data_IF_387693178995
#
_entry.id   IF_387693178995
#
_cell.length_a   1.000
_cell.length_b   1.000
_cell.length_c   1.000
_cell.angle_alpha   90.00
_cell.angle_beta   90.00
_cell.angle_gamma   90.00
#
_symmetry.space_group_name_H-M   'P 1'
#
loop_
_entity.id
_entity.type
_entity.pdbx_description
1 polymer ?
#
# COMPACT_ATOMS: atom_id res chain seq x y z
N UNK A 1 -35.00 -64.15 22.15
CA UNK A 1 -33.79 -64.55 23.03
C UNK A 1 -33.33 -66.16 22.79
N UNK A 2 -32.25 -66.12 22.34
CA UNK A 2 -32.18 -68.11 22.22
C UNK A 2 -32.33 -68.67 24.08
N UNK A 3 -32.98 -70.05 24.23
CA UNK A 3 -33.12 -70.48 25.06
C UNK A 3 -31.94 -70.46 26.28
N UNK A 4 -31.72 -70.14 27.45
CA UNK A 4 -30.30 -70.35 28.02
C UNK A 4 -30.39 -71.98 28.36
N UNK A 5 -29.12 -72.38 27.91
CA UNK A 5 -28.84 -73.82 28.15
C UNK A 5 -28.44 -73.59 29.37
N UNK A 6 -28.80 -74.58 30.20
CA UNK A 6 -27.99 -75.09 31.90
C UNK A 6 -27.43 -76.33 31.28
N UNK A 7 -26.20 -76.51 31.92
CA UNK A 7 -24.93 -77.70 31.62
C UNK A 7 -24.37 -77.92 33.21
N UNK A 8 -24.86 -79.37 33.73
CA UNK A 8 -24.20 -79.56 34.92
C UNK A 8 -22.64 -78.65 34.73
N UNK A 9 -22.01 -78.68 35.75
CA UNK A 9 -20.41 -78.10 35.87
C UNK A 9 -19.51 -78.72 35.88
N UNK A 10 -18.23 -78.99 35.26
CA UNK A 10 -17.71 -79.95 34.14
C UNK A 10 -16.48 -80.07 36.10
N UNK A 11 -16.28 -79.63 36.92
CA UNK A 11 -15.65 -79.27 37.86
C UNK A 11 -16.30 -80.10 39.52
N UNK A 12 -17.60 -79.43 39.21
CA UNK A 12 -18.28 -79.99 40.54
C UNK A 12 -19.55 -80.68 40.67
N UNK A 13 -19.39 -81.48 40.85
CA UNK A 13 -20.44 -82.58 41.14
C UNK A 13 -21.97 -81.72 41.59
N UNK A 14 -23.03 -81.81 41.13
CA UNK A 14 -23.91 -81.16 41.98
C UNK A 14 -24.58 -80.00 41.68
N UNK A 15 -22.64 -79.00 41.01
CA UNK A 15 -23.38 -77.56 40.67
C UNK A 15 -24.24 -77.30 38.90
N UNK A 16 -24.53 -76.31 38.71
CA UNK A 16 -25.07 -75.98 37.42
C UNK A 16 -24.34 -74.84 36.50
N UNK A 17 -23.95 -74.54 35.42
CA UNK A 17 -23.13 -73.63 34.92
C UNK A 17 -24.58 -73.18 33.68
N UNK A 18 -24.66 -72.08 33.25
CA UNK A 18 -24.92 -71.46 32.27
C UNK A 18 -23.86 -70.00 32.29
N UNK A 19 -24.16 -69.33 30.72
CA UNK A 19 -23.45 -68.13 30.28
C UNK A 19 -24.17 -67.55 29.53
N UNK A 20 -24.41 -65.93 30.01
CA UNK A 20 -25.14 -64.92 29.35
C UNK A 20 -24.17 -64.28 28.34
N UNK A 21 -24.13 -64.07 27.11
CA UNK A 21 -23.59 -63.15 25.94
C UNK A 21 -24.16 -62.05 26.50
N UNK A 22 -23.80 -61.08 26.80
CA UNK A 22 -24.53 -59.78 27.17
C UNK A 22 -24.17 -58.82 25.62
N UNK A 23 -23.38 -59.42 25.15
CA UNK A 23 -22.66 -58.42 23.31
C UNK A 23 -23.66 -57.54 22.71
N UNK A 24 -24.74 -58.48 22.34
CA UNK A 24 -26.01 -58.22 21.91
C UNK A 24 -27.28 -57.55 22.52
N UNK A 25 -26.93 -57.36 23.64
CA UNK A 25 -28.01 -56.97 24.52
C UNK A 25 -28.79 -56.04 24.09
N UNK A 26 -30.07 -55.90 23.54
CA UNK A 26 -30.38 -55.02 22.93
C UNK A 26 -30.71 -53.62 23.91
N UNK A 27 -30.67 -54.02 25.74
CA UNK A 27 -31.25 -52.41 25.72
C UNK A 27 -30.16 -52.85 27.72
N UNK A 28 -29.17 -51.75 27.85
CA UNK A 28 -28.47 -51.31 29.28
C UNK A 28 -29.24 -51.40 30.43
N UNK A 29 -28.70 -51.28 31.86
CA UNK A 29 -29.36 -51.53 33.06
C UNK A 29 -29.34 -52.63 33.62
N UNK A 30 -29.48 -52.96 34.71
CA UNK A 30 -30.07 -53.81 35.54
C UNK A 30 -31.56 -54.71 35.09
N UNK A 31 -30.88 -55.90 34.93
CA UNK A 31 -31.74 -57.26 34.42
C UNK A 31 -31.82 -57.94 35.58
N UNK A 32 -33.36 -58.86 35.53
CA UNK A 32 -33.40 -59.72 36.16
C UNK A 32 -33.33 -60.92 36.49
N UNK A 33 -32.69 -62.08 36.41
CA UNK A 33 -32.79 -63.23 35.78
C UNK A 33 -32.85 -64.35 36.98
N UNK A 34 -34.64 -64.92 36.98
CA UNK A 34 -35.12 -65.67 37.98
C UNK A 34 -34.85 -67.12 37.74
N UNK A 35 -34.11 -67.80 38.89
CA UNK A 35 -33.68 -69.37 38.36
C UNK A 35 -34.91 -69.86 39.37
N UNK A 36 -35.78 -70.80 38.70
CA UNK A 36 -36.49 -72.00 39.35
C UNK A 36 -35.65 -73.23 39.38
N UNK A 37 -35.54 -73.95 40.17
CA UNK A 37 -34.80 -75.62 40.70
C UNK A 37 -36.17 -76.11 41.00
N UNK A 38 -36.24 -77.26 40.29
CA UNK A 38 -36.70 -78.41 41.33
C UNK A 38 -36.17 -79.70 40.53
N UNK A 39 -36.39 -80.70 41.60
CA UNK A 39 -35.54 -81.85 41.71
C UNK A 39 -36.70 -83.13 42.53
N UNK A 40 -36.95 -84.57 42.05
CA UNK A 40 -38.56 -84.99 42.26
C UNK A 40 -38.01 -85.87 43.49
N UNK A 41 -39.08 -85.35 44.07
CA UNK A 41 -38.75 -86.25 46.22
C UNK A 41 -38.58 -84.67 46.68
N UNK A 42 -37.97 -83.59 45.81
CA UNK A 42 -37.13 -82.52 46.81
C UNK A 42 -38.25 -81.07 47.22
N UNK A 43 -38.29 -80.49 48.06
CA UNK A 43 -38.24 -79.13 47.80
C UNK A 43 -37.92 -78.12 46.80
N UNK A 44 -39.38 -77.49 45.73
CA UNK A 44 -38.60 -76.23 45.03
C UNK A 44 -38.08 -75.27 45.46
N UNK A 45 -37.02 -74.29 44.99
CA UNK A 45 -36.61 -73.26 44.99
C UNK A 45 -37.16 -72.15 43.58
N UNK A 46 -38.08 -71.56 44.14
CA UNK A 46 -38.88 -70.87 43.23
C UNK A 46 -37.86 -69.27 43.40
N UNK A 47 -38.17 -68.25 42.15
CA UNK A 47 -37.55 -67.40 42.00
C UNK A 47 -36.12 -66.51 42.41
N UNK A 48 -35.08 -67.12 42.35
CA UNK A 48 -33.86 -67.08 43.26
C UNK A 48 -33.41 -66.28 42.07
N UNK A 49 -33.33 -64.79 42.09
CA UNK A 49 -32.97 -63.29 41.31
C UNK A 49 -31.49 -63.21 41.60
N UNK A 50 -30.72 -63.55 40.17
CA UNK A 50 -29.38 -62.66 39.74
C UNK A 50 -29.86 -61.02 39.02
N UNK A 51 -29.06 -60.47 39.70
CA UNK A 51 -29.21 -59.00 38.91
C UNK A 51 -28.15 -58.89 38.42
N UNK A 52 -27.87 -59.01 37.02
CA UNK A 52 -26.92 -58.09 36.30
C UNK A 52 -27.01 -56.67 35.99
N UNK A 53 -26.05 -55.86 36.04
CA UNK A 53 -26.08 -54.72 35.11
C UNK A 53 -25.42 -54.79 33.82
N UNK A 54 -26.04 -54.26 33.08
CA UNK A 54 -25.17 -54.23 31.42
C UNK A 54 -25.12 -53.00 31.37
N UNK A 55 -23.52 -52.61 31.69
CA UNK A 55 -23.21 -51.26 30.90
C UNK A 55 -23.33 -50.94 29.69
N UNK A 56 -23.04 -49.53 29.50
CA UNK A 56 -22.51 -48.93 27.87
C UNK A 56 -21.43 -49.30 27.22
N UNK A 57 -21.56 -49.57 26.05
CA UNK A 57 -19.72 -50.22 25.01
C UNK A 57 -19.38 -48.75 25.33
N UNK A 58 -17.59 -49.21 25.57
CA UNK A 58 -17.27 -47.86 25.76
C UNK A 58 -17.12 -47.20 23.95
N UNK A 59 -16.93 -46.04 24.08
CA UNK A 59 -16.85 -45.48 22.50
C UNK A 59 -15.54 -44.35 22.56
N UNK A 60 -14.97 -43.87 21.53
CA UNK A 60 -13.84 -42.67 21.50
C UNK A 60 -14.49 -42.27 20.00
N UNK A 61 -14.21 -41.07 20.27
CA UNK A 61 -13.77 -40.27 18.65
C UNK A 61 -12.74 -39.57 18.44
N UNK A 62 -12.67 -40.38 16.91
CA UNK A 62 -11.47 -40.08 16.67
C UNK A 62 -10.13 -40.78 17.09
N UNK A 63 -10.29 -42.18 18.14
CA UNK A 63 -10.01 -42.57 18.74
C UNK A 63 -9.57 -42.02 20.57
N UNK A 64 -9.94 -40.65 20.60
CA UNK A 64 -10.29 -40.51 21.95
C UNK A 64 -11.64 -40.32 22.83
N UNK A 65 -10.92 -41.17 24.10
CA UNK A 65 -12.23 -41.65 25.00
C UNK A 65 -13.41 -40.48 25.63
N UNK A 66 -12.38 -39.13 25.72
CA UNK A 66 -12.70 -38.13 26.83
C UNK A 66 -13.32 -37.34 25.14
N UNK A 67 -13.76 -35.61 26.26
CA UNK A 67 -14.46 -34.26 25.27
C UNK A 67 -12.88 -34.37 23.86
N UNK A 68 -13.11 -34.37 22.98
CA UNK A 68 -12.16 -34.00 21.64
C UNK A 68 -12.45 -32.27 21.81
N UNK A 69 -10.90 -31.99 21.53
CA UNK A 69 -11.15 -30.52 21.92
C UNK A 69 -10.04 -29.93 20.47
N UNK A 70 -11.01 -29.42 19.66
CA UNK A 70 -10.52 -28.61 18.33
C UNK A 70 -10.31 -27.15 18.52
N UNK A 71 -9.56 -26.53 18.14
CA UNK A 71 -9.19 -25.12 18.18
C UNK A 71 -8.38 -24.77 16.46
N UNK A 72 -9.31 -24.20 15.77
CA UNK A 72 -8.81 -24.24 14.24
C UNK A 72 -9.29 -22.53 14.02
N UNK A 73 -8.25 -21.63 13.13
CA UNK A 73 -8.53 -20.60 13.04
C UNK A 73 -8.62 -20.97 10.96
N UNK A 74 -9.43 -20.18 10.78
CA UNK A 74 -9.79 -20.01 9.14
C UNK A 74 -10.04 -18.72 8.20
N UNK A 75 -9.17 -18.50 7.77
CA UNK A 75 -9.97 -17.26 6.48
C UNK A 75 -10.78 -16.79 6.37
N UNK A 76 -11.78 -15.95 6.73
CA UNK A 76 -13.13 -16.03 5.71
C UNK A 76 -13.54 -16.21 4.64
N UNK A 77 -14.74 -16.67 4.31
CA UNK A 77 -14.82 -17.26 3.00
C UNK A 77 -14.14 -18.40 2.49
N UNK A 78 -13.20 -19.25 3.10
CA UNK A 78 -13.23 -20.49 3.00
C UNK A 78 -14.02 -21.54 3.61
N UNK A 79 -14.38 -22.64 2.66
CA UNK A 79 -14.91 -23.69 2.82
C UNK A 79 -14.33 -24.75 3.87
N UNK A 80 -14.65 -24.81 5.16
CA UNK A 80 -14.06 -26.43 5.73
C UNK A 80 -14.90 -27.22 6.47
N UNK A 81 -14.77 -28.57 6.54
CA UNK A 81 -15.45 -29.67 6.98
C UNK A 81 -15.01 -30.57 8.10
N UNK A 82 -15.37 -30.31 9.22
CA UNK A 82 -14.74 -31.59 10.57
C UNK A 82 -15.45 -32.95 10.37
N UNK A 83 -14.64 -34.00 10.24
CA UNK A 83 -15.15 -35.34 9.70
C UNK A 83 -14.36 -35.58 11.69
N UNK A 84 -15.51 -36.53 11.69
CA UNK A 84 -15.18 -37.52 12.99
C UNK A 84 -15.84 -39.27 13.01
N UNK A 85 -14.81 -39.87 13.55
CA UNK A 85 -15.09 -41.06 13.70
C UNK A 85 -15.86 -41.44 15.25
N UNK A 86 -17.02 -42.17 15.64
CA UNK A 86 -17.32 -42.60 16.64
C UNK A 86 -17.41 -44.14 16.77
N UNK A 87 -16.75 -43.96 17.25
CA UNK A 87 -16.27 -45.63 17.78
C UNK A 87 -16.40 -46.75 18.69
N UNK A 88 -16.42 -47.89 18.32
CA UNK A 88 -16.73 -48.85 19.40
C UNK A 88 -15.23 -49.01 19.91
N UNK A 89 -14.82 -48.64 21.41
CA UNK A 89 -13.35 -48.87 21.59
C UNK A 89 -12.93 -50.86 21.46
N UNK A 90 -13.73 -51.33 21.96
CA UNK A 90 -13.02 -52.65 22.42
C UNK A 90 -13.59 -53.57 20.63
N UNK A 91 -12.77 -52.83 19.66
CA UNK A 91 -12.84 -53.06 17.96
C UNK A 91 -12.21 -52.28 17.43
N UNK A 92 -12.20 -50.86 17.44
CA UNK A 92 -11.87 -50.05 16.54
C UNK A 92 -12.77 -50.05 15.29
N UNK A 93 -14.40 -50.07 15.41
CA UNK A 93 -15.24 -50.12 14.25
C UNK A 93 -15.99 -48.56 15.00
N UNK A 94 -16.27 -48.07 13.57
CA UNK A 94 -17.53 -46.78 13.53
C UNK A 94 -18.58 -47.65 13.11
N UNK A 95 -19.08 -46.31 14.34
CA UNK A 95 -20.32 -47.22 14.78
C UNK A 95 -21.28 -46.03 14.28
N UNK A 96 -21.92 -46.58 12.95
CA UNK A 96 -22.91 -45.67 11.56
C UNK A 96 -24.71 -45.98 12.72
N UNK A 97 -25.44 -45.04 11.69
CA UNK A 97 -26.90 -44.83 12.18
C UNK A 97 -26.72 -44.53 13.67
N UNK A 98 -26.51 -42.94 13.94
CA UNK A 98 -26.84 -42.41 15.46
C UNK A 98 -27.93 -42.13 15.24
N UNK A 99 -28.42 -42.02 16.82
CA UNK A 99 -29.46 -41.83 17.32
C UNK A 99 -29.09 -40.53 17.60
N UNK A 100 -27.89 -39.87 17.93
CA UNK A 100 -28.09 -38.70 18.07
C UNK A 100 -26.78 -38.35 17.40
N UNK A 101 -26.37 -36.91 16.10
CA UNK A 101 -25.13 -36.82 15.65
C UNK A 101 -25.37 -35.86 15.21
N UNK A 102 -25.85 -34.86 16.42
CA UNK A 102 -25.98 -32.82 16.04
C UNK A 102 -25.06 -31.94 16.65
N UNK A 103 -25.08 -30.74 16.59
CA UNK A 103 -24.26 -29.92 17.18
C UNK A 103 -24.95 -28.58 17.83
N UNK A 104 -24.64 -27.75 18.60
CA UNK A 104 -25.37 -26.44 18.86
C UNK A 104 -23.88 -25.21 18.53
N UNK A 105 -24.07 -24.38 18.36
CA UNK A 105 -23.14 -23.29 18.03
C UNK A 105 -23.20 -21.95 19.13
N UNK A 106 -22.49 -21.31 19.32
CA UNK A 106 -22.42 -19.42 20.02
C UNK A 106 -21.70 -18.94 19.35
N UNK A 107 -21.85 -17.41 19.10
CA UNK A 107 -21.02 -16.72 18.60
C UNK A 107 -19.86 -15.96 20.16
N UNK A 108 -18.82 -15.55 20.06
CA UNK A 108 -18.37 -14.89 21.32
C UNK A 108 -17.69 -13.98 21.12
N UNK A 109 -17.47 -12.94 21.83
CA UNK A 109 -16.90 -11.73 21.82
C UNK A 109 -15.21 -11.82 21.85
N UNK A 110 -14.20 -10.81 21.73
CA UNK A 110 -12.56 -10.92 21.76
C UNK A 110 -12.50 -11.53 23.67
N UNK A 111 -13.70 -11.73 24.33
CA UNK A 111 -13.33 -11.71 25.97
C UNK A 111 -13.99 -13.00 26.30
N UNK A 112 -14.52 -13.73 25.23
CA UNK A 112 -14.90 -14.93 25.51
C UNK A 112 -16.43 -15.01 25.31
N UNK A 113 -17.52 -13.85 25.93
CA UNK A 113 -18.37 -13.65 26.33
C UNK A 113 -19.62 -14.31 25.47
N UNK A 114 -20.62 -14.90 25.78
CA UNK A 114 -21.72 -15.37 24.12
C UNK A 114 -22.21 -14.08 23.49
N UNK A 115 -22.38 -13.97 22.18
CA UNK A 115 -23.09 -12.70 21.84
C UNK A 115 -24.60 -13.25 21.67
N UNK A 116 -25.24 -12.50 22.50
CA UNK A 116 -26.82 -12.63 22.48
C UNK A 116 -27.66 -12.58 21.16
N UNK A 117 -28.10 -13.64 20.56
CA UNK A 117 -28.83 -13.87 19.49
C UNK A 117 -27.73 -14.44 18.55
N UNK A 118 -26.79 -14.74 18.48
CA UNK A 118 -26.35 -15.65 17.69
C UNK A 118 -25.57 -16.84 17.97
N UNK A 119 -26.39 -17.59 17.95
CA UNK A 119 -26.46 -19.16 18.36
C UNK A 119 -27.46 -19.92 17.16
N UNK A 120 -27.77 -21.49 17.51
CA UNK A 120 -27.96 -21.93 16.51
C UNK A 120 -27.45 -23.82 17.05
N UNK A 121 -28.11 -24.64 15.95
CA UNK A 121 -27.82 -26.08 15.84
C UNK A 121 -28.29 -26.27 14.67
N UNK A 122 -27.73 -27.65 14.78
CA UNK A 122 -27.74 -28.55 12.95
C UNK A 122 -27.18 -30.09 13.42
N UNK A 123 -27.56 -30.90 12.59
CA UNK A 123 -26.93 -32.13 12.71
C UNK A 123 -25.78 -32.59 11.55
N UNK A 124 -25.19 -33.47 11.92
CA UNK A 124 -24.16 -33.98 11.36
C UNK A 124 -24.76 -35.01 10.13
N UNK A 125 -23.68 -34.81 8.82
CA UNK A 125 -24.08 -35.79 7.67
C UNK A 125 -23.20 -36.67 8.00
N UNK A 126 -24.02 -38.06 7.59
CA UNK A 126 -23.17 -39.35 7.67
C UNK A 126 -22.75 -40.14 6.47
N UNK A 127 -21.58 -40.16 6.49
CA UNK A 127 -20.83 -40.76 5.29
C UNK A 127 -21.06 -42.11 4.74
N UNK A 128 -20.91 -42.84 3.59
CA UNK A 128 -20.71 -43.96 3.07
C UNK A 128 -19.59 -45.09 4.03
N UNK A 129 -18.96 -44.46 4.74
CA UNK A 129 -17.69 -45.29 5.93
C UNK A 129 -18.38 -45.15 6.75
N UNK A 130 -19.62 -44.85 7.47
CA UNK A 130 -20.31 -43.92 8.60
C UNK A 130 -19.48 -43.51 9.58
N UNK A 131 -18.30 -41.89 8.69
CA UNK A 131 -17.88 -41.01 9.66
C UNK A 131 -19.15 -40.32 9.38
N UNK A 132 -18.61 -38.96 10.26
CA UNK A 132 -19.97 -37.89 10.90
C UNK A 132 -19.04 -36.55 10.42
N UNK A 133 -19.27 -35.98 9.29
CA UNK A 133 -18.92 -34.67 9.28
C UNK A 133 -19.86 -33.61 8.70
N UNK A 134 -19.63 -32.38 9.71
CA UNK A 134 -19.65 -31.03 9.84
C UNK A 134 -19.57 -29.91 8.98
N UNK A 135 -20.50 -29.65 8.74
CA UNK A 135 -20.43 -28.72 7.42
C UNK A 135 -21.32 -27.46 8.27
N UNK A 136 -20.15 -26.50 8.50
CA UNK A 136 -20.61 -25.42 9.09
C UNK A 136 -21.02 -23.92 8.11
N UNK A 137 -20.66 -24.19 7.49
CA UNK A 137 -21.30 -23.18 5.82
C UNK A 137 -19.86 -21.71 6.54
N UNK A 138 -18.63 -22.56 6.61
CA UNK A 138 -17.69 -21.42 7.10
C UNK A 138 -17.21 -20.51 6.18
N UNK A 139 -17.88 -20.82 4.65
CA UNK A 139 -17.53 -19.99 3.49
C UNK A 139 -18.53 -18.63 3.19
N UNK A 140 -19.56 -18.70 4.24
CA UNK A 140 -20.66 -17.47 3.94
C UNK A 140 -20.86 -17.23 5.95
N UNK A 141 -20.43 -17.80 6.73
CA UNK A 141 -19.70 -16.97 8.08
C UNK A 141 -19.04 -16.12 8.00
N UNK A 142 -19.82 -14.77 8.98
CA UNK A 142 -18.94 -13.51 9.31
C UNK A 142 -17.46 -13.99 10.02
N UNK A 143 -16.63 -12.82 10.13
CA UNK A 143 -15.70 -13.01 10.74
C UNK A 143 -15.90 -12.77 12.23
N UNK A 144 -15.46 -13.65 13.20
CA UNK A 144 -15.58 -13.35 14.49
C UNK A 144 -15.25 -14.75 15.06
N UNK A 145 -15.35 -15.15 16.63
CA UNK A 145 -15.27 -16.67 17.09
C UNK A 145 -16.47 -17.25 17.66
N UNK A 146 -15.95 -18.62 17.10
CA UNK A 146 -17.30 -19.50 17.52
C UNK A 146 -17.02 -20.66 18.24
N UNK A 147 -17.82 -21.00 19.17
CA UNK A 147 -18.01 -22.45 19.56
C UNK A 147 -18.73 -23.23 19.49
N UNK A 148 -18.56 -24.81 19.11
CA UNK A 148 -19.13 -25.32 17.83
C UNK A 148 -19.23 -26.61 19.09
N UNK A 149 -20.19 -26.95 19.64
CA UNK A 149 -20.33 -28.51 20.52
C UNK A 149 -20.89 -29.40 19.94
N UNK A 150 -20.46 -30.41 19.71
CA UNK A 150 -21.18 -31.15 18.94
C UNK A 150 -21.43 -32.78 20.12
N UNK A 151 -22.20 -33.58 20.02
CA UNK A 151 -22.85 -34.97 20.52
C UNK A 151 -22.78 -36.08 20.16
N UNK A 152 -22.65 -36.83 19.68
CA UNK A 152 -22.67 -38.54 19.52
C UNK A 152 -23.55 -39.40 20.46
N UNK A 153 -24.57 -40.00 19.85
CA UNK A 153 -25.18 -41.09 20.95
C UNK A 153 -25.48 -42.13 19.64
N UNK A 154 -25.79 -43.20 20.12
CA UNK A 154 -26.27 -44.69 20.04
C UNK A 154 -26.80 -45.39 21.55
N UNK A 155 -28.02 -46.07 21.17
CA UNK A 155 -28.61 -46.81 22.29
C UNK A 155 -27.56 -48.16 22.13
N UNK A 156 -27.23 -48.29 23.88
CA UNK A 156 -26.24 -49.28 24.25
C UNK A 156 -24.39 -48.53 24.10
N UNK A 157 -24.48 -47.71 23.48
CA UNK A 157 -23.09 -47.00 23.81
C UNK A 157 -22.98 -45.96 24.49
N UNK A 158 -21.97 -45.76 25.17
CA UNK A 158 -21.67 -44.24 25.63
C UNK A 158 -21.43 -42.53 25.09
N UNK A 159 -22.53 -41.94 25.24
CA UNK A 159 -22.18 -40.39 24.48
C UNK A 159 -21.29 -40.18 24.73
N UNK A 160 -20.58 -39.34 23.38
CA UNK A 160 -19.31 -38.54 23.61
C UNK A 160 -19.98 -37.16 22.66
N UNK A 161 -18.78 -36.36 23.07
CA UNK A 161 -18.73 -35.07 22.75
C UNK A 161 -17.51 -33.76 22.27
N UNK A 162 -17.51 -33.42 20.90
CA UNK A 162 -16.33 -32.44 20.62
C UNK A 162 -16.96 -31.25 21.03
N UNK A 163 -15.88 -30.29 20.78
CA UNK A 163 -15.98 -28.68 21.14
C UNK A 163 -14.91 -28.44 20.20
N UNK A 164 -15.40 -27.36 19.79
CA UNK A 164 -14.50 -27.03 18.42
C UNK A 164 -14.41 -25.00 19.12
N UNK A 165 -13.56 -24.76 19.42
CA UNK A 165 -13.24 -23.20 19.07
C UNK A 165 -12.50 -23.23 18.20
N UNK A 166 -13.40 -21.82 16.74
CA UNK A 166 -13.18 -22.01 15.18
C UNK A 166 -13.01 -19.98 15.64
N UNK A 167 -11.84 -19.46 14.78
CA UNK A 167 -11.78 -18.01 14.60
C UNK A 167 -11.88 -18.20 12.76
N UNK A 168 -12.57 -17.60 12.46
CA UNK A 168 -13.14 -16.69 11.07
C UNK A 168 -12.36 -15.74 11.17
N UNK A 169 -10.91 -15.32 10.47
CA UNK A 169 -10.45 -14.35 10.12
C UNK A 169 -10.16 -13.38 8.89
N UNK A 170 -10.03 -12.19 8.76
CA UNK A 170 -9.61 -11.40 7.79
C UNK A 170 -8.23 -11.96 7.31
N UNK A 171 -8.59 -12.43 5.25
CA UNK A 171 -7.64 -12.39 4.74
C UNK A 171 -6.23 -11.75 4.56
N UNK A 172 -5.39 -12.36 4.34
CA UNK A 172 -4.00 -10.80 4.16
C UNK A 172 -3.55 -10.88 2.83
N UNK A 173 -3.03 -10.08 2.44
CA UNK A 173 -2.37 -9.69 1.04
C UNK A 173 -1.03 -8.84 1.35
N UNK A 174 -0.50 -9.17 -0.22
CA UNK A 174 0.50 -8.42 -0.05
C UNK A 174 0.92 -7.28 -1.02
N UNK A 175 1.55 -6.22 -1.47
CA UNK A 175 1.81 -5.90 -2.23
C UNK A 175 3.05 -5.37 -2.82
N UNK A 176 3.50 -5.57 -4.07
CA UNK A 176 4.97 -4.62 -5.01
C UNK A 176 4.48 -3.22 -5.48
N UNK A 177 5.51 -2.20 -4.75
CA UNK A 177 4.81 -0.65 -5.04
C UNK A 177 5.84 -0.39 -6.01
N UNK A 178 5.80 0.02 -7.02
CA UNK A 178 6.36 0.38 -8.09
C UNK A 178 6.12 1.81 -8.89
N UNK A 179 7.24 2.86 -9.05
CA UNK A 179 6.79 4.25 -9.40
C UNK A 179 8.02 4.96 -9.58
N UNK A 180 7.39 5.78 -10.31
CA UNK A 180 8.77 7.45 -10.46
C UNK A 180 9.97 7.71 -9.91
N UNK A 181 10.67 6.69 -10.27
CA UNK A 181 12.23 6.97 -9.22
C UNK A 181 12.19 6.46 -7.95
N UNK A 182 11.54 5.31 -7.56
CA UNK A 182 11.40 5.06 -6.20
C UNK A 182 12.03 4.59 -5.86
N UNK A 183 12.38 4.95 -4.53
CA UNK A 183 13.69 4.84 -3.43
C UNK A 183 12.85 4.70 -2.37
N UNK A 184 13.22 3.82 -1.40
CA UNK A 184 13.01 3.96 0.00
C UNK A 184 11.46 4.51 0.14
N UNK A 185 10.76 4.30 -0.16
CA UNK A 185 9.36 4.77 -0.30
C UNK A 185 9.02 6.01 -0.49
N UNK A 186 10.36 6.74 -1.13
CA UNK A 186 10.14 8.11 -1.59
C UNK A 186 10.04 8.21 -3.28
N UNK A 187 9.16 8.74 -3.82
CA UNK A 187 9.17 9.13 -5.43
C UNK A 187 9.43 10.11 -5.61
N UNK A 188 9.96 10.91 -6.76
CA UNK A 188 10.46 11.76 -7.34
C UNK A 188 10.51 12.25 -9.01
N UNK A 189 9.98 13.10 -8.83
CA UNK A 189 9.28 13.89 -10.57
C UNK A 189 10.25 15.26 -10.43
N UNK A 190 10.07 15.60 -11.96
CA UNK A 190 10.00 16.85 -12.52
C UNK A 190 9.12 17.82 -12.54
N UNK A 191 8.78 18.87 -12.09
CA UNK A 191 7.69 19.68 -12.32
C UNK A 191 7.53 19.96 -13.50
N UNK A 192 5.98 19.61 -14.06
CA UNK A 192 5.91 19.10 -15.84
C UNK A 192 5.79 18.04 -16.42
N UNK A 193 6.48 16.56 -15.27
CA UNK A 193 5.98 15.47 -15.66
C UNK A 193 4.94 14.78 -14.86
N UNK A 194 4.08 14.07 -15.32
CA UNK A 194 2.99 13.10 -14.34
C UNK A 194 4.32 12.41 -13.78
N UNK A 195 3.85 11.97 -12.42
CA UNK A 195 3.82 10.85 -11.28
C UNK A 195 3.02 9.89 -11.59
N UNK A 196 4.20 8.49 -12.15
CA UNK A 196 3.34 7.39 -12.13
C UNK A 196 3.10 6.45 -10.66
N UNK A 197 2.25 6.03 -10.32
CA UNK A 197 2.27 4.97 -9.07
C UNK A 197 1.33 3.77 -9.27
N UNK A 198 2.69 2.80 -9.34
CA UNK A 198 1.76 1.25 -9.64
C UNK A 198 1.86 0.51 -8.73
N UNK A 199 0.85 -0.44 -8.27
CA UNK A 199 0.64 -1.55 -6.93
C UNK A 199 0.10 -2.32 -7.60
N UNK A 200 0.95 -3.96 -7.34
CA UNK A 200 0.75 -5.00 -7.87
C UNK A 200 0.21 -6.05 -6.58
N UNK A 201 -0.94 -5.92 -6.29
CA UNK A 201 -1.50 -6.50 -5.13
C UNK A 201 -2.37 -8.13 -5.08
N UNK A 202 -1.55 -8.86 -4.28
CA UNK A 202 -1.51 -10.65 -4.42
C UNK A 202 -2.47 -10.89 -2.78
N UNK A 203 -3.09 -12.27 -2.89
CA UNK A 203 -4.12 -12.76 -2.18
C UNK A 203 -2.81 -13.96 -1.14
N UNK A 204 -2.73 -13.76 -0.32
CA UNK A 204 -1.80 -14.78 0.59
C UNK A 204 -2.34 -15.78 0.95
N UNK A 205 -3.77 -15.79 1.11
CA UNK A 205 -4.23 -16.34 1.45
C UNK A 205 -4.97 -17.94 1.08
N UNK A 206 -5.23 -17.19 0.10
CA UNK A 206 -5.45 -18.24 -1.73
C UNK A 206 -4.03 -18.35 -2.68
N UNK A 207 -3.27 -18.53 -1.95
CA UNK A 207 -1.75 -19.11 -2.94
C UNK A 207 -1.21 -17.88 -3.93
N UNK A 208 -1.60 -16.69 -3.29
CA UNK A 208 -0.39 -15.54 -4.30
C UNK A 208 -1.61 -15.71 -5.69
N UNK A 209 -2.78 -15.37 -5.77
CA UNK A 209 -3.94 -14.90 -6.65
C UNK A 209 -3.89 -13.26 -6.91
N UNK A 210 -3.91 -13.02 -7.85
CA UNK A 210 -4.32 -11.28 -7.82
C UNK A 210 -5.60 -10.76 -7.29
N UNK A 211 -5.08 -9.57 -6.35
CA UNK A 211 -6.32 -9.35 -5.60
C UNK A 211 -7.25 -8.02 -6.19
N UNK A 212 -8.02 -8.56 -7.60
CA UNK A 212 -8.91 -7.69 -8.25
C UNK A 212 -9.97 -6.91 -7.25
N UNK A 213 -10.55 -6.11 -7.72
CA UNK A 213 -11.23 -5.11 -6.82
C UNK A 213 -11.42 -4.84 -5.73
N UNK A 214 -10.16 -4.19 -5.32
CA UNK A 214 -9.47 -3.40 -3.71
C UNK A 214 -10.54 -2.07 -3.89
N UNK A 215 -10.32 -1.12 -2.88
CA UNK A 215 -10.18 -0.10 -2.78
C UNK A 215 -9.56 0.37 -2.30
N UNK A 216 -8.10 1.40 -3.37
CA UNK A 216 -6.90 1.93 -3.38
C UNK A 216 -6.97 3.12 -3.45
N UNK A 217 -6.45 4.35 -2.44
CA UNK A 217 -6.43 5.38 -2.47
C UNK A 217 -4.92 5.89 -2.25
N UNK A 218 -4.60 7.17 -2.35
CA UNK A 218 -3.87 8.16 -1.78
C UNK A 218 -3.97 9.67 -1.29
N UNK A 219 -4.20 9.68 -0.12
CA UNK A 219 -4.33 10.85 0.42
C UNK A 219 -2.87 11.38 0.88
N UNK A 220 -2.80 13.11 0.21
CA UNK A 220 -1.88 14.17 0.08
C UNK A 220 -2.33 15.44 0.36
N UNK A 221 -1.91 15.50 1.54
CA UNK A 221 -2.78 16.85 1.96
C UNK A 221 -4.11 17.23 2.60
N UNK A 222 -4.35 16.12 2.83
CA UNK A 222 -5.87 15.97 2.94
C UNK A 222 -6.95 15.83 1.61
N UNK A 223 -6.12 15.99 0.55
CA UNK A 223 -7.23 15.57 -1.08
C UNK A 223 -6.70 13.85 -0.75
N UNK A 224 -7.91 13.46 -1.45
CA UNK A 224 -7.97 12.22 -1.90
C UNK A 224 -8.10 11.73 -2.96
N UNK A 225 -7.65 10.56 -3.65
CA UNK A 225 -7.62 10.09 -5.21
C UNK A 225 -7.23 8.19 -4.96
N UNK A 226 -8.42 8.28 -6.17
CA UNK A 226 -8.30 7.06 -6.70
C UNK A 226 -7.80 6.33 -7.44
N UNK A 227 -6.85 5.05 -7.02
CA UNK A 227 -6.82 4.44 -7.99
C UNK A 227 -7.01 3.68 -9.13
N UNK A 228 -6.93 3.24 -10.33
CA UNK A 228 -7.71 2.49 -11.46
C UNK A 228 -6.95 1.62 -10.91
N UNK A 229 -7.73 0.13 -11.46
CA UNK A 229 -7.45 -1.11 -11.67
C UNK A 229 -7.15 -1.28 -12.86
N UNK A 230 -6.13 -1.44 -13.67
CA UNK A 230 -5.27 -1.46 -15.13
C UNK A 230 -6.02 -3.36 -15.65
N UNK A 231 -5.31 -3.43 -15.21
CA UNK A 231 -5.34 -5.29 -14.61
C UNK A 231 -5.84 -6.45 -13.79
N UNK A 232 -6.02 -7.43 -13.64
CA UNK A 232 -6.37 -7.63 -12.39
C UNK A 232 -5.09 -8.00 -11.28
N UNK A 233 -5.83 -7.47 -10.26
CA UNK A 233 -5.02 -6.92 -8.86
C UNK A 233 -3.81 -5.79 -9.27
N UNK A 234 -3.67 -5.45 -10.46
CA UNK A 234 -2.91 -4.19 -11.07
C UNK A 234 -3.23 -2.82 -11.03
N UNK A 235 -2.75 -1.68 -9.80
CA UNK A 235 -3.83 -0.14 -9.32
C UNK A 235 -2.71 0.57 -10.07
N UNK A 236 -3.22 1.66 -10.87
CA UNK A 236 -2.07 2.21 -11.24
C UNK A 236 -2.65 3.87 -11.00
N UNK A 237 -2.00 4.98 -10.63
CA UNK A 237 -2.52 6.31 -10.24
C UNK A 237 -1.27 7.20 -10.78
N UNK A 238 -1.91 8.34 -11.60
CA UNK A 238 -1.15 9.25 -12.60
C UNK A 238 -1.40 10.88 -11.56
N UNK A 239 -0.09 11.27 -10.67
CA UNK A 239 -0.08 12.55 -10.14
C UNK A 239 0.57 13.63 -11.28
N UNK A 240 -0.30 14.53 -12.05
CA UNK A 240 -0.04 15.42 -12.43
C UNK A 240 0.63 16.80 -12.00
N UNK A 241 2.05 17.16 -12.02
CA UNK A 241 2.94 18.02 -11.25
C UNK A 241 2.56 19.54 -11.69
N UNK A 242 2.01 19.87 -12.72
CA UNK A 242 1.83 20.69 -13.63
C UNK A 242 1.55 22.10 -12.55
N UNK A 243 0.63 22.04 -11.59
CA UNK A 243 0.03 22.77 -10.54
C UNK A 243 0.78 23.13 -9.03
N UNK A 244 1.60 22.25 -9.32
CA UNK A 244 2.30 22.36 -8.14
C UNK A 244 3.89 23.83 -8.07
N UNK A 245 3.81 24.33 -7.46
CA UNK A 245 5.17 25.91 -7.23
C UNK A 245 6.26 24.84 -6.96
N UNK A 246 6.91 24.61 -7.41
CA UNK A 246 8.23 23.89 -7.60
C UNK A 246 9.34 24.96 -8.23
N UNK A 247 8.76 25.61 -9.02
CA UNK A 247 10.10 26.45 -9.43
C UNK A 247 11.11 27.23 -8.60
N UNK A 248 11.33 27.56 -7.90
CA UNK A 248 12.17 27.91 -7.19
C UNK A 248 13.03 27.02 -6.11
N UNK A 249 11.84 26.11 -5.51
CA UNK A 249 12.65 25.19 -4.77
C UNK A 249 11.85 23.97 -5.19
N UNK A 250 12.65 22.50 -4.81
CA UNK A 250 11.66 21.45 -4.61
C UNK A 250 10.88 21.43 -3.50
N UNK A 251 9.58 20.48 -3.77
CA UNK A 251 8.53 20.39 -3.10
C UNK A 251 8.34 18.80 -2.43
N UNK A 252 8.15 18.86 -1.24
CA UNK A 252 8.22 17.40 -0.37
C UNK A 252 7.07 17.40 -0.14
N UNK A 253 6.19 16.44 -0.48
CA UNK A 253 4.91 15.94 0.53
C UNK A 253 4.90 14.77 1.09
N UNK A 254 4.22 14.94 2.22
CA UNK A 254 4.09 13.10 2.85
C UNK A 254 2.66 13.07 2.51
N UNK A 255 2.81 11.98 2.16
CA UNK A 255 1.31 11.19 1.91
C UNK A 255 1.04 9.65 1.98
N UNK A 256 0.00 8.99 2.13
CA UNK A 256 -0.02 7.19 2.96
C UNK A 256 -1.00 6.88 1.60
N UNK A 257 -1.01 5.84 0.84
CA UNK A 257 -1.85 4.69 0.24
C UNK A 257 -2.30 3.98 1.05
N UNK A 258 -3.54 3.76 0.88
CA UNK A 258 -4.58 3.20 1.70
C UNK A 258 -5.41 1.73 0.52
N UNK A 259 -5.26 0.62 0.92
CA UNK A 259 -5.36 -0.21 0.76
C UNK A 259 -6.54 -1.25 1.23
N UNK A 260 -7.51 -1.26 0.79
CA UNK A 260 -9.06 -1.63 1.68
C UNK A 260 -9.60 -2.63 0.58
N UNK A 261 -10.24 -3.65 1.26
CA UNK A 261 -11.12 -4.55 0.79
C UNK A 261 -11.46 -5.60 1.53
N UNK A 262 -13.21 -5.93 1.53
CA UNK A 262 -14.09 -6.32 2.05
C UNK A 262 -13.17 -7.87 2.75
N UNK A 263 -13.69 -8.56 3.69
CA UNK A 263 -13.28 -9.72 3.86
C UNK A 263 -11.12 -9.49 4.08
N UNK A 264 -10.67 -8.67 3.46
CA UNK A 264 -9.60 -8.68 3.86
C UNK A 264 -8.54 -7.44 4.78
N UNK A 265 -7.15 -7.60 5.93
CA UNK A 265 -6.91 -7.05 6.14
C UNK A 265 -6.28 -5.75 5.59
N UNK A 266 -6.91 -4.12 6.50
CA UNK A 266 -6.43 -2.37 5.71
C UNK A 266 -5.00 -2.59 5.98
N UNK A 267 -4.44 -2.13 4.73
CA UNK A 267 -2.98 -2.22 4.79
C UNK A 267 -2.87 -0.55 4.55
N UNK A 268 -1.60 0.23 4.80
CA UNK A 268 -1.60 1.81 4.84
C UNK A 268 0.17 2.12 4.61
N UNK A 269 0.34 2.50 3.54
CA UNK A 269 1.73 2.34 3.16
C UNK A 269 1.80 3.80 2.93
N UNK A 270 3.37 4.55 3.99
CA UNK A 270 3.07 6.33 4.35
C UNK A 270 4.39 6.09 2.84
N UNK A 271 4.10 6.99 1.66
CA UNK A 271 5.16 7.25 0.98
C UNK A 271 5.65 8.97 1.23
N UNK A 272 6.99 9.27 0.66
CA UNK A 272 6.94 10.91 -0.04
C UNK A 272 7.43 11.51 -1.32
N UNK A 273 6.17 12.20 -1.83
CA UNK A 273 6.56 12.49 -3.09
C UNK A 273 7.04 14.07 -3.34
N UNK A 274 8.76 13.82 -3.53
CA UNK A 274 9.13 14.92 -3.70
C UNK A 274 9.65 15.57 -5.60
N UNK A 275 8.03 16.28 -5.56
CA UNK A 275 8.77 17.37 -6.98
C UNK A 275 10.05 18.17 -6.72
N UNK A 276 10.76 18.00 -8.04
CA UNK A 276 11.93 18.78 -8.32
C UNK A 276 11.87 19.63 -8.76
N UNK A 277 12.17 21.40 -9.26
CA UNK A 277 12.36 22.22 -9.83
C UNK A 277 12.11 21.70 -11.27
N UNK A 278 11.29 22.84 -11.78
CA UNK A 278 11.25 22.41 -13.34
C UNK A 278 12.82 22.66 -14.18
N UNK A 279 13.09 21.95 -15.07
CA UNK A 279 14.28 21.48 -15.81
C UNK A 279 14.28 22.23 -16.98
N UNK A 280 14.96 22.86 -17.70
CA UNK A 280 15.34 23.38 -19.38
C UNK A 280 15.92 22.58 -19.99
N UNK A 281 16.85 21.91 -19.28
CA UNK A 281 17.70 20.76 -19.74
C UNK A 281 17.81 19.71 -18.88
N UNK A 282 17.89 18.03 -19.16
CA UNK A 282 18.20 17.52 -17.86
C UNK A 282 19.08 17.75 -17.01
N UNK A 283 19.08 17.70 -16.03
CA UNK A 283 19.47 18.09 -14.52
C UNK A 283 20.45 19.45 -14.55
N UNK A 284 19.35 20.35 -14.92
CA UNK A 284 19.05 21.90 -15.13
C UNK A 284 18.40 23.00 -14.49
N UNK A 285 18.01 22.81 -13.35
CA UNK A 285 16.64 23.86 -12.82
C UNK A 285 16.85 24.77 -13.75
N UNK A 286 15.32 25.59 -14.69
CA UNK A 286 15.25 26.35 -15.28
C UNK A 286 15.10 27.68 -14.56
N UNK A 287 15.19 27.89 -12.96
CA UNK A 287 15.56 28.71 -11.89
C UNK A 287 17.09 29.41 -12.11
N UNK A 288 18.10 28.35 -12.08
CA UNK A 288 18.93 28.49 -11.93
C UNK A 288 19.80 28.71 -13.11
N UNK A 289 19.53 28.27 -14.52
CA UNK A 289 19.60 28.69 -15.74
C UNK A 289 19.27 30.33 -16.36
N UNK A 290 18.14 30.74 -15.67
CA UNK A 290 17.55 32.36 -15.97
C UNK A 290 18.21 33.06 -14.62
N UNK A 291 18.94 32.68 -13.45
CA UNK A 291 19.77 33.22 -12.73
C UNK A 291 21.34 33.30 -13.27
N UNK A 292 21.70 32.90 -14.31
CA UNK A 292 23.04 32.51 -14.36
C UNK A 292 23.19 33.39 -16.03
N UNK A 293 22.18 33.18 -17.09
CA UNK A 293 21.56 34.63 -17.97
C UNK A 293 21.74 35.63 -17.44
N UNK A 294 21.06 35.80 -16.32
CA UNK A 294 20.66 37.90 -15.84
C UNK A 294 21.99 37.98 -15.22
N UNK A 295 22.51 37.13 -14.68
CA UNK A 295 23.84 38.07 -14.03
C UNK A 295 25.09 38.19 -15.02
N UNK A 296 24.82 37.03 -16.37
CA UNK A 296 25.83 37.61 -17.21
C UNK A 296 25.43 39.03 -17.87
N UNK A 297 23.98 39.41 -18.11
CA UNK A 297 23.75 40.12 -19.13
C UNK A 297 23.92 41.71 -18.00
N UNK A 298 23.45 41.21 -16.37
CA UNK A 298 24.00 42.31 -15.99
C UNK A 298 25.54 42.85 -15.92
N UNK A 299 26.35 41.57 -15.82
CA UNK A 299 27.72 41.83 -16.08
C UNK A 299 28.17 42.65 -17.14
N UNK A 300 27.69 42.08 -18.43
CA UNK A 300 27.96 42.43 -19.77
C UNK A 300 27.13 44.01 -19.86
N UNK A 301 25.71 44.21 -19.71
CA UNK A 301 25.44 45.30 -19.54
C UNK A 301 25.99 47.08 -18.47
N UNK A 302 26.59 46.66 -17.28
CA UNK A 302 27.49 47.15 -16.41
C UNK A 302 28.58 47.58 -16.98
N UNK A 303 29.44 46.85 -17.62
CA UNK A 303 30.57 47.04 -18.15
C UNK A 303 30.85 47.46 -19.38
N UNK A 304 29.63 47.51 -20.47
CA UNK A 304 29.21 48.04 -21.32
C UNK A 304 29.00 49.39 -20.80
N UNK A 305 28.17 49.79 -19.95
CA UNK A 305 27.95 51.13 -19.26
C UNK A 305 29.02 51.99 -18.92
N UNK A 306 30.15 51.61 -18.18
CA UNK A 306 30.87 51.79 -17.45
C UNK A 306 31.93 52.01 -18.73
N UNK A 307 32.51 51.08 -19.89
CA UNK A 307 33.17 51.82 -21.12
C UNK A 307 32.54 52.83 -21.62
N UNK A 308 30.72 53.06 -21.97
CA UNK A 308 30.18 53.67 -21.97
C UNK A 308 30.47 55.53 -21.49
N UNK A 309 30.68 55.52 -20.72
CA UNK A 309 30.74 56.75 -19.43
C UNK A 309 32.22 56.93 -19.57
N UNK A 310 33.32 55.84 -19.18
CA UNK A 310 34.77 55.99 -19.44
C UNK A 310 34.70 56.96 -20.99
N UNK A 311 34.31 56.19 -21.90
CA UNK A 311 34.34 56.67 -23.69
C UNK A 311 33.77 58.09 -22.89
N UNK A 312 32.31 58.69 -22.71
CA UNK A 312 32.05 59.68 -22.81
C UNK A 312 32.64 61.13 -22.06
N UNK A 313 33.09 60.44 -21.39
CA UNK A 313 34.44 61.47 -20.13
C UNK A 313 35.82 62.02 -21.25
N UNK A 314 35.81 61.12 -22.01
CA UNK A 314 37.02 61.19 -22.59
C UNK A 314 36.77 62.82 -23.45
N UNK A 315 37.86 63.41 -23.06
CA UNK A 315 37.08 65.09 -24.18
C UNK A 315 36.94 64.96 -26.11
N UNK A 316 35.79 65.52 -26.74
CA UNK A 316 35.76 65.50 -28.07
C UNK A 316 37.23 65.55 -28.80
N UNK A 317 37.86 66.37 -28.46
CA UNK A 317 39.62 66.39 -29.42
C UNK A 317 40.56 65.13 -29.03
N UNK A 318 40.40 64.71 -27.89
CA UNK A 318 41.17 63.30 -27.57
C UNK A 318 40.47 62.31 -28.67
N UNK A 319 38.83 62.08 -28.73
CA UNK A 319 38.51 61.21 -29.14
C UNK A 319 38.39 61.42 -30.68
N UNK A 320 38.67 62.46 -31.35
CA UNK A 320 39.39 62.74 -33.17
C UNK A 320 40.67 62.18 -33.02
N UNK A 321 41.80 62.83 -32.14
CA UNK A 321 42.97 62.28 -32.57
C UNK A 321 43.02 60.92 -32.04
N UNK A 322 42.57 59.90 -31.16
CA UNK A 322 42.72 58.89 -31.41
C UNK A 322 41.67 57.78 -32.75
N UNK A 323 40.76 58.62 -32.76
CA UNK A 323 39.80 57.92 -34.30
C UNK A 323 41.26 57.97 -35.46
N UNK A 324 41.86 59.53 -35.50
CA UNK A 324 42.72 59.71 -36.65
C UNK A 324 44.45 58.60 -36.34
N UNK A 325 44.34 58.19 -35.20
CA UNK A 325 45.55 57.54 -35.13
C UNK A 325 45.02 55.74 -34.91
N UNK A 326 44.04 55.99 -34.55
CA UNK A 326 43.66 54.00 -35.54
C UNK A 326 43.54 53.75 -36.64
N UNK A 327 42.80 55.06 -37.54
CA UNK A 327 42.97 55.08 -39.15
C UNK A 327 44.41 55.09 -39.67
N UNK A 328 45.02 55.38 -39.39
CA UNK A 328 46.40 55.68 -39.36
C UNK A 328 46.92 54.06 -39.19
N UNK A 329 46.85 53.30 -38.01
CA UNK A 329 47.70 52.13 -37.57
C UNK A 329 47.11 51.31 -38.59
N UNK A 330 45.84 51.59 -39.24
CA UNK A 330 44.95 50.34 -39.55
C UNK A 330 44.79 50.81 -41.36
N UNK A 331 45.86 51.49 -41.48
CA UNK A 331 46.44 52.27 -42.79
C UNK A 331 44.97 52.18 -43.57
N UNK A 332 43.63 53.25 -43.02
CA UNK A 332 42.26 53.81 -43.67
C UNK A 332 43.09 55.28 -44.08
N UNK A 333 42.03 55.52 -45.12
CA UNK A 333 42.80 57.31 -45.96
C UNK A 333 41.87 57.84 -44.34
N UNK A 334 42.03 59.10 -44.28
CA UNK A 334 41.88 59.66 -43.16
C UNK A 334 41.40 61.17 -43.90
N UNK A 335 39.29 61.26 -43.78
CA UNK A 335 39.27 62.33 -44.24
C UNK A 335 39.88 64.20 -43.78
N UNK A 336 39.43 65.38 -44.41
CA UNK A 336 40.43 66.53 -44.13
C UNK A 336 38.96 66.78 -43.12
N UNK A 337 37.33 66.43 -42.79
CA UNK A 337 36.53 66.58 -42.32
C UNK A 337 37.03 66.97 -40.86
N UNK A 338 38.20 66.23 -40.00
CA UNK A 338 38.57 65.96 -38.89
C UNK A 338 39.34 66.92 -38.34
N UNK A 339 38.80 68.06 -38.11
CA UNK A 339 39.58 69.66 -38.01
C UNK A 339 39.36 68.97 -36.35
N UNK A 340 40.80 69.50 -35.81
CA UNK A 340 40.77 69.38 -34.17
C UNK A 340 41.06 71.03 -34.17
N UNK A 341 39.92 71.66 -33.26
CA UNK A 341 40.20 72.77 -32.85
C UNK A 341 41.57 73.05 -32.12
N UNK A 342 42.09 74.26 -32.50
CA UNK A 342 43.26 74.74 -32.02
C UNK A 342 43.08 75.10 -30.21
N UNK A 343 44.01 75.48 -29.30
CA UNK A 343 44.00 75.77 -27.82
C UNK A 343 43.26 77.13 -27.74
N UNK A 344 43.60 77.90 -28.84
CA UNK A 344 42.89 79.51 -28.89
C UNK A 344 41.18 79.52 -28.81
N UNK A 345 40.71 78.44 -29.73
CA UNK A 345 39.49 78.27 -30.33
C UNK A 345 39.02 77.17 -29.30
N UNK A 346 39.36 76.37 -27.88
CA UNK A 346 38.94 76.05 -27.13
C UNK A 346 39.04 77.13 -25.91
N UNK A 347 39.92 77.51 -25.67
CA UNK A 347 39.76 78.69 -24.62
C UNK A 347 38.82 80.04 -25.17
N UNK A 348 38.63 80.34 -26.30
CA UNK A 348 37.31 81.00 -26.96
C UNK A 348 35.83 80.16 -26.64
N UNK A 349 35.52 79.03 -27.01
CA UNK A 349 35.07 78.42 -26.19
C UNK A 349 34.14 77.94 -24.63
N UNK A 350 35.38 78.81 -24.18
CA UNK A 350 35.15 78.14 -22.54
C UNK A 350 35.15 79.42 -21.44
N UNK A 351 35.55 80.10 -21.94
CA UNK A 351 35.84 81.56 -21.37
C UNK A 351 35.86 82.74 -22.25
N UNK A 352 35.25 82.68 -23.67
CA UNK A 352 34.73 83.73 -24.22
C UNK A 352 33.83 84.78 -23.70
N UNK A 353 32.55 83.65 -23.08
CA UNK A 353 31.31 84.28 -22.41
C UNK A 353 31.62 85.27 -21.08
N UNK A 354 32.23 84.60 -20.00
CA UNK A 354 32.94 85.10 -18.89
C UNK A 354 34.22 86.42 -19.53
N UNK A 355 34.97 86.66 -20.19
CA UNK A 355 35.53 87.57 -20.43
C UNK A 355 34.71 88.63 -21.54
N UNK A 356 33.52 88.26 -22.40
CA UNK A 356 32.35 89.06 -22.72
C UNK A 356 31.77 90.02 -21.65
N UNK A 357 31.46 89.23 -20.35
CA UNK A 357 31.21 89.81 -19.66
C UNK A 357 31.79 90.71 -18.88
N UNK A 358 32.84 90.81 -19.03
CA UNK A 358 33.95 91.63 -18.42
C UNK A 358 34.10 93.13 -19.47
N UNK A 359 33.15 93.00 -20.57
CA UNK A 359 33.76 93.88 -21.80
C UNK A 359 35.33 93.48 -22.60
N UNK A 360 35.77 92.28 -22.56
CA UNK A 360 36.94 91.95 -23.23
C UNK A 360 36.40 90.73 -24.44
N UNK A 361 37.11 91.06 -25.59
CA UNK A 361 36.73 90.13 -26.94
C UNK A 361 37.89 89.03 -26.80
N UNK A 362 37.69 87.63 -26.19
CA UNK A 362 38.69 86.79 -25.85
C UNK A 362 39.00 86.31 -27.98
N UNK A 363 38.13 86.75 -28.22
CA UNK A 363 38.14 85.86 -29.97
C UNK A 363 38.70 87.17 -30.30
N UNK A 364 38.87 88.06 -30.71
CA UNK A 364 40.31 89.55 -31.02
C UNK A 364 41.64 89.27 -30.13
N UNK A 365 41.49 89.20 -29.07
CA UNK A 365 42.70 88.81 -28.34
C UNK A 365 43.84 87.50 -28.59
N UNK A 366 43.31 86.85 -29.04
CA UNK A 366 43.61 85.41 -29.79
C UNK A 366 43.50 85.11 -31.22
N UNK A 367 43.01 86.27 -31.58
CA UNK A 367 43.31 86.13 -33.47
C UNK A 367 42.39 85.31 -33.59
N UNK A 368 41.72 84.69 -33.34
CA UNK A 368 41.02 83.40 -33.95
C UNK A 368 39.61 83.63 -34.96
N UNK A 369 39.25 85.29 -34.74
CA UNK A 369 38.11 85.49 -35.75
C UNK A 369 38.55 85.32 -36.94
N UNK A 370 39.64 85.79 -37.89
CA UNK A 370 40.71 85.67 -39.08
C UNK A 370 40.41 84.55 -39.48
N UNK A 371 40.23 83.41 -38.83
CA UNK A 371 40.58 81.77 -39.10
C UNK A 371 38.89 81.30 -39.58
N UNK A 372 37.79 81.67 -39.01
CA UNK A 372 36.73 81.51 -39.53
C UNK A 372 36.43 82.10 -41.06
N UNK A 373 36.59 82.92 -41.37
CA UNK A 373 36.73 83.57 -42.71
C UNK A 373 37.45 82.78 -43.42
N UNK A 374 38.21 82.02 -43.39
CA UNK A 374 39.17 81.60 -44.09
C UNK A 374 38.44 79.69 -44.68
N UNK A 375 37.99 79.09 -43.34
CA UNK A 375 36.92 77.94 -43.83
C UNK A 375 35.80 78.38 -44.32
N UNK A 376 35.25 79.55 -44.32
CA UNK A 376 33.94 79.80 -45.30
C UNK A 376 34.16 79.41 -46.80
N UNK A 377 35.55 80.47 -46.96
CA UNK A 377 35.32 80.80 -48.23
C UNK A 377 35.93 79.13 -48.92
N UNK A 378 36.22 78.32 -48.37
CA UNK A 378 36.60 76.69 -49.18
C UNK A 378 35.45 76.04 -48.93
N UNK A 379 34.33 75.91 -48.56
CA UNK A 379 33.43 75.12 -49.24
C UNK A 379 32.74 75.77 -49.96
N UNK A 380 32.39 76.81 -50.38
CA UNK A 380 31.48 77.57 -51.52
C UNK A 380 32.06 77.04 -53.14
N UNK A 381 33.27 76.60 -53.08
CA UNK A 381 34.11 76.11 -54.16
C UNK A 381 33.79 74.09 -54.69
N UNK A 382 32.85 73.89 -54.29
CA UNK A 382 33.12 72.58 -54.48
C UNK A 382 31.67 72.21 -55.22
N UNK A 383 30.63 73.37 -55.40
CA UNK A 383 29.07 72.37 -56.10
C UNK A 383 29.11 72.91 -57.44
N UNK A 384 29.82 73.11 -58.02
CA UNK A 384 29.34 73.26 -59.36
C UNK A 384 30.52 72.86 -60.36
N UNK A 385 30.74 71.97 -60.88
CA UNK A 385 31.13 71.51 -62.18
C UNK A 385 30.82 69.87 -62.51
N UNK A 386 29.67 68.92 -62.99
CA UNK A 386 29.75 68.36 -63.36
C UNK A 386 28.03 67.70 -64.75
N UNK A 387 28.47 67.55 -65.80
CA UNK A 387 26.91 67.48 -66.54
C UNK A 387 26.79 65.61 -66.73
#
# INVERSE_FOLDING_TARGET
>A
MTPIVISSDPVNSGYYTFTINTYDAQTIGIKIISITAQLQNYSEVQNYLIYVNILPRLTTINGNDQLEYLNDQIWVQDRHIYTFAYEDSLRSTVIGDLDVANFIWQEIDSLGNVIEGSDGSGTLYENVNHSYSLDFNTEYRPIGYYIIYITFQKENYETRSALINLQLKLREFDYDLSGSNLQHSQLSVVQGEDLEIELDLVDLSRGNINLENASVFLEIQGNHYDFNETSPGVYHFNLRTNNIEAFFMPQIYSAQITIQKDNFTTQEIPISITVKMEEIFPGMPTFYFILIISAIIGVSASAGIYRGVQQARIPKHVKKIRKIRKAIKSRKSVSDSISIPSKSDMLVKLLGDDWKAIGLSLEETLDTGARKLKESSKNNLNEGEEI
#
